data_IF_167883174160
#
_entry.id   IF_167883174160
#
_cell.length_a   1.000
_cell.length_b   1.000
_cell.length_c   1.000
_cell.angle_alpha   90.00
_cell.angle_beta   90.00
_cell.angle_gamma   90.00
#
_symmetry.space_group_name_H-M   'P 1'
#
loop_
_entity.id
_entity.type
_entity.pdbx_description
1 polymer ?
#
# COMPACT_ATOMS: atom_id res chain seq x y z
N UNK A 1 5.09 15.55 11.66
CA UNK A 1 4.90 14.21 11.49
C UNK A 1 4.01 13.13 12.51
N UNK A 2 3.20 12.90 11.76
CA UNK A 2 1.73 12.24 12.56
C UNK A 2 1.31 10.78 12.43
N UNK A 3 0.58 10.47 12.95
CA UNK A 3 0.44 8.73 13.02
C UNK A 3 0.29 8.11 11.73
N UNK A 4 -0.73 8.41 10.72
CA UNK A 4 -0.96 8.49 9.40
C UNK A 4 0.78 8.01 8.84
N UNK A 5 1.03 8.92 8.76
CA UNK A 5 2.74 8.60 8.23
C UNK A 5 4.09 7.29 8.78
N UNK A 6 3.60 7.93 10.07
CA UNK A 6 4.19 6.51 10.72
C UNK A 6 3.53 5.28 10.44
N UNK A 7 2.68 5.24 10.13
CA UNK A 7 1.84 3.51 9.63
C UNK A 7 2.35 3.47 8.07
N UNK A 8 2.22 5.08 7.43
CA UNK A 8 2.85 4.13 5.63
C UNK A 8 4.39 4.38 5.60
N UNK A 9 5.13 4.75 6.47
CA UNK A 9 6.69 3.80 6.49
C UNK A 9 6.43 2.41 6.85
N UNK A 10 5.94 2.10 7.98
CA UNK A 10 6.13 0.54 8.34
C UNK A 10 5.12 -0.19 7.56
N UNK A 11 4.42 0.24 6.78
CA UNK A 11 3.42 -0.55 6.03
C UNK A 11 4.67 -0.99 4.44
N UNK A 12 4.86 -0.12 4.24
CA UNK A 12 5.88 -0.19 3.19
C UNK A 12 7.23 -1.18 3.76
N UNK A 13 7.87 -1.06 4.71
CA UNK A 13 9.09 -1.97 5.55
C UNK A 13 8.26 -3.72 5.61
N UNK A 14 7.10 -3.49 5.92
CA UNK A 14 6.75 -4.85 6.05
C UNK A 14 6.26 -5.51 4.64
N UNK A 15 5.80 -4.75 3.70
CA UNK A 15 5.41 -4.91 2.14
C UNK A 15 7.01 -5.85 1.52
N UNK A 16 8.55 -5.18 1.85
CA UNK A 16 9.29 -5.98 1.91
C UNK A 16 9.61 -7.01 1.93
N UNK A 17 9.14 -7.51 3.10
CA UNK A 17 9.30 -8.44 4.28
C UNK A 17 8.69 -9.24 4.01
N UNK A 18 7.15 -9.06 3.81
CA UNK A 18 6.18 -10.06 2.85
C UNK A 18 6.48 -10.99 1.38
N UNK A 19 6.94 -9.88 0.44
CA UNK A 19 7.21 -10.17 -1.00
C UNK A 19 9.15 -9.65 -1.23
N UNK A 20 9.47 -10.42 -0.73
CA UNK A 20 11.26 -9.99 -1.05
C UNK A 20 11.47 -10.00 -2.15
N UNK A 21 10.90 -10.78 -3.22
CA UNK A 21 11.56 -11.55 -4.72
C UNK A 21 10.60 -10.17 -4.94
N UNK A 22 9.50 -9.49 -5.01
CA UNK A 22 8.82 -9.10 -6.04
C UNK A 22 9.17 -7.62 -5.99
N UNK A 23 9.53 -7.78 -7.79
CA UNK A 23 10.11 -5.95 -7.97
C UNK A 23 9.40 -5.03 -7.18
N UNK A 24 7.85 -5.24 -7.11
CA UNK A 24 7.51 -4.27 -5.94
C UNK A 24 6.06 -4.56 -5.33
N UNK A 25 6.33 -4.35 -3.67
CA UNK A 25 5.59 -4.58 -2.95
C UNK A 25 4.59 -3.68 -2.30
N UNK A 26 3.32 -4.06 -2.11
CA UNK A 26 2.44 -2.53 -2.22
C UNK A 26 1.63 -2.98 -1.01
N UNK A 27 1.93 -3.13 0.28
CA UNK A 27 1.00 -3.09 1.44
C UNK A 27 0.31 -2.34 2.06
N UNK A 28 -0.82 -2.46 2.32
CA UNK A 28 -1.87 -1.00 2.23
C UNK A 28 -2.69 -1.26 4.52
N UNK A 29 -3.16 -0.67 4.64
CA UNK A 29 -3.64 -1.20 5.89
C UNK A 29 -5.27 -1.47 5.56
N UNK A 30 -5.71 -2.47 6.28
CA UNK A 30 -7.46 -2.28 6.30
C UNK A 30 -8.41 -1.79 6.62
N UNK A 31 -7.94 -0.27 6.84
CA UNK A 31 -8.83 1.05 6.94
C UNK A 31 -8.89 1.34 5.32
N UNK A 32 -7.53 1.23 4.28
CA UNK A 32 -7.21 1.89 3.32
C UNK A 32 -7.94 0.65 2.58
N UNK A 33 -7.52 -0.13 2.39
CA UNK A 33 -8.88 -1.26 1.68
C UNK A 33 -9.80 -1.45 1.74
N UNK A 34 -10.54 -1.17 2.77
CA UNK A 34 -12.12 -0.92 2.84
C UNK A 34 -12.55 0.30 2.21
N UNK A 35 -11.87 1.09 1.14
CA UNK A 35 -12.29 2.54 0.63
C UNK A 35 -11.63 2.40 -0.74
N UNK A 36 -11.07 0.71 -1.21
CA UNK A 36 -10.89 0.59 -2.06
C UNK A 36 -12.27 0.01 -3.55
N UNK A 37 -12.36 0.43 -4.37
CA UNK A 37 -13.51 -0.26 -5.16
C UNK A 37 -13.41 -1.87 -5.55
N UNK A 38 -14.00 -2.45 -6.38
CA UNK A 38 -13.46 -3.81 -6.86
C UNK A 38 -12.45 -3.83 -7.91
N UNK A 39 -12.05 -2.47 -8.45
CA UNK A 39 -11.06 -2.36 -9.45
C UNK A 39 -9.65 -2.87 -9.23
N UNK A 40 -9.52 -3.14 -7.90
CA UNK A 40 -8.19 -3.19 -6.75
C UNK A 40 -8.46 -4.56 -6.34
N UNK A 41 -7.23 -5.72 -7.20
CA UNK A 41 -7.12 -7.06 -6.48
C UNK A 41 -6.49 -6.31 -5.08
N UNK A 42 -6.77 -7.37 -3.75
CA UNK A 42 -6.40 -7.12 -2.30
C UNK A 42 -6.18 -8.65 -1.90
N UNK A 43 -4.89 -8.92 -1.78
CA UNK A 43 -4.41 -10.07 -1.04
C UNK A 43 -4.16 -9.96 0.56
N UNK A 44 -5.26 -10.63 1.37
CA UNK A 44 -4.86 -10.52 2.75
C UNK A 44 -3.78 -11.16 3.26
N UNK A 45 -3.23 -10.14 4.01
CA UNK A 45 -1.46 -10.36 4.47
C UNK A 45 -1.89 -10.56 6.07
N UNK A 46 -2.81 -11.04 6.77
CA UNK A 46 -2.96 -11.23 7.82
C UNK A 46 -3.27 -9.85 8.79
N UNK A 47 -2.85 -10.17 10.37
CA UNK A 47 -2.92 -8.92 11.27
C UNK A 47 -1.52 -8.86 11.71
N UNK A 48 -0.81 -7.72 11.46
CA UNK A 48 0.25 -7.37 12.04
C UNK A 48 0.69 -6.30 13.09
N UNK A 49 1.60 -6.29 14.40
CA UNK A 49 1.39 -5.37 15.27
C UNK A 49 2.73 -4.28 14.83
N UNK A 50 2.00 -2.95 14.60
CA UNK A 50 2.86 -1.82 13.95
C UNK A 50 2.75 -1.52 15.38
N UNK A 51 4.36 -0.88 15.24
CA UNK A 51 5.26 -0.16 16.18
C UNK A 51 4.47 1.30 16.62
N UNK A 52 4.11 1.47 17.46
CA UNK A 52 3.19 2.64 18.21
C UNK A 52 1.72 2.46 17.95
N UNK A 53 0.89 1.34 17.51
CA UNK A 53 -0.42 1.22 17.90
C UNK A 53 -0.84 0.01 18.75
N UNK A 54 -1.67 0.71 19.87
CA UNK A 54 -1.48 -0.74 20.58
C UNK A 54 -2.40 -2.11 20.25
N UNK A 55 -3.26 -1.81 18.94
CA UNK A 55 -3.75 -2.99 18.58
C UNK A 55 -2.90 -3.63 16.92
N UNK A 56 -3.36 -4.51 16.86
CA UNK A 56 -3.06 -5.72 15.74
C UNK A 56 -3.79 -5.34 14.34
N UNK A 57 -3.15 -3.97 13.73
CA UNK A 57 -3.79 -3.53 12.20
C UNK A 57 -3.67 -4.66 11.35
N UNK A 58 -5.14 -5.12 9.98
CA UNK A 58 -5.23 -5.86 9.45
C UNK A 58 -4.39 -5.07 8.18
N UNK A 59 -3.73 -6.01 7.28
CA UNK A 59 -2.88 -5.55 6.05
C UNK A 59 -3.05 -6.77 5.03
N UNK A 60 -3.45 -5.63 3.91
CA UNK A 60 -3.75 -6.62 2.79
C UNK A 60 -1.96 -5.50 1.62
N UNK A 61 -2.21 -7.05 0.80
CA UNK A 61 -1.21 -6.59 -0.21
C UNK A 61 -2.11 -6.32 -1.59
N UNK A 62 -1.65 -5.33 -2.74
CA UNK A 62 -2.28 -5.16 -3.68
C UNK A 62 -1.46 -5.50 -4.91
N UNK A 63 -2.65 -6.46 -5.03
CA UNK A 63 -2.68 -6.98 -6.79
C UNK A 63 -2.78 -5.90 -7.93
N UNK A 64 -3.38 -6.81 -8.63
CA UNK A 64 -3.73 -6.57 -9.91
C UNK A 64 -4.74 -5.12 -10.00
N UNK A 65 -4.36 -3.74 -11.07
CA UNK A 65 -5.45 -2.69 -11.31
C UNK A 65 -6.26 -3.44 -12.49
N UNK A 66 -7.56 -3.37 -12.58
CA UNK A 66 -8.36 -2.78 -13.38
C UNK A 66 -8.45 -1.82 -14.12
N UNK A 67 -7.68 -1.75 -14.83
CA UNK A 67 -7.35 -0.26 -15.88
C UNK A 67 -8.46 -0.30 -16.62
N UNK A 68 -9.55 0.51 -16.01
CA UNK A 68 -10.57 0.79 -17.86
C UNK A 68 -9.38 1.87 -18.25
N UNK A 69 -9.75 1.55 -19.72
CA UNK A 69 -8.20 2.22 -20.67
C UNK A 69 -7.72 3.91 -19.97
N UNK A 70 -6.62 3.62 -19.38
CA UNK A 70 -5.87 4.97 -18.84
C UNK A 70 -5.85 6.33 -19.90
N UNK A 71 -7.13 7.02 -19.01
CA UNK A 71 -6.36 8.46 -19.40
C UNK A 71 -5.12 8.90 -18.54
N UNK A 72 -4.24 8.80 -19.57
CA UNK A 72 -2.86 9.42 -19.02
C UNK A 72 -2.61 10.10 -18.02
N UNK A 73 -2.06 10.09 -16.68
CA UNK A 73 -1.68 11.16 -15.64
C UNK A 73 -0.12 11.56 -16.83
N UNK A 74 0.14 12.65 -17.40
CA UNK A 74 0.98 13.38 -17.41
C UNK A 74 1.52 13.38 -16.33
N UNK A 75 2.86 12.46 -16.06
CA UNK A 75 3.64 12.96 -15.02
C UNK A 75 5.22 13.48 -15.28
N UNK A 76 4.39 14.59 -16.00
CA UNK A 76 6.16 15.61 -16.78
C UNK A 76 6.64 15.66 -15.33
N UNK A 77 8.01 15.28 -15.54
CA UNK A 77 8.91 15.68 -15.11
C UNK A 77 8.99 16.89 -15.02
N UNK A 78 9.43 17.71 -13.28
CA UNK A 78 9.45 18.66 -13.10
C UNK A 78 10.89 18.53 -12.72
N UNK A 79 12.05 19.13 -13.07
CA UNK A 79 13.52 19.54 -12.79
C UNK A 79 14.28 19.01 -13.73
N UNK A 80 14.28 20.27 -14.45
CA UNK A 80 15.85 20.61 -15.40
C UNK A 80 15.56 22.42 -15.36
N UNK A 81 16.12 22.83 -14.53
CA UNK A 81 16.71 24.12 -14.84
C UNK A 81 17.21 24.59 -13.63
#
# INVERSE_FOLDING_TARGET
>A
VGDTVNVSQRLQDLGKKLEPDAATAIAISGETASRLDEKFETIPAGKHRLRGRGEATEVFQLGKVATSESSRLDVRRAQAG
#
